data_IF_121400294424
#
_entry.id   IF_121400294424
#
_cell.length_a   1.000
_cell.length_b   1.000
_cell.length_c   1.000
_cell.angle_alpha   90.00
_cell.angle_beta   90.00
_cell.angle_gamma   90.00
#
_symmetry.space_group_name_H-M   'P 1'
#
loop_
_entity.id
_entity.type
_entity.pdbx_description
1 polymer ?
#
# COMPACT_ATOMS: atom_id res chain seq x y z
N UNK A 1 -8.79 -10.56 -3.18
CA UNK A 1 -7.72 -8.77 -3.13
C UNK A 1 -6.84 -9.15 -1.95
N UNK A 2 -5.61 -7.96 -2.29
CA UNK A 2 -4.40 -8.69 -1.50
C UNK A 2 -4.78 -7.59 0.24
N UNK A 3 -3.66 -8.14 0.69
CA UNK A 3 -3.93 -7.74 2.24
C UNK A 3 -2.54 -7.61 2.66
N UNK A 4 -2.26 -7.29 3.52
CA UNK A 4 -0.92 -6.83 4.52
C UNK A 4 -0.93 -7.37 6.26
N UNK A 5 0.03 -7.69 6.63
CA UNK A 5 -0.50 -7.39 8.29
C UNK A 5 -0.02 -6.27 8.61
N UNK A 6 -0.47 -5.97 9.68
CA UNK A 6 -1.20 -4.70 9.99
C UNK A 6 -1.05 -4.43 11.40
N UNK A 7 -0.61 -3.88 12.40
CA UNK A 7 -0.56 -3.67 13.42
C UNK A 7 -1.84 -3.20 14.14
N UNK A 8 -2.92 -3.59 14.65
CA UNK A 8 -4.37 -3.26 14.94
C UNK A 8 -4.21 -3.36 16.46
N UNK A 9 -5.46 -2.77 17.36
CA UNK A 9 -5.56 -3.05 18.47
C UNK A 9 -5.63 -4.49 19.45
N UNK A 10 -6.03 -5.51 18.52
CA UNK A 10 -6.15 -6.37 18.93
C UNK A 10 -4.60 -7.66 18.62
N UNK A 11 -3.92 -6.62 18.16
CA UNK A 11 -2.83 -7.58 17.83
C UNK A 11 -1.99 -7.30 16.16
N UNK A 12 -1.53 -8.01 15.51
CA UNK A 12 -1.35 -8.15 14.28
C UNK A 12 -2.77 -8.71 13.18
N UNK A 13 -3.42 -8.05 12.56
CA UNK A 13 -4.10 -8.82 11.10
C UNK A 13 -4.44 -8.09 9.87
N UNK A 14 -4.87 -9.20 9.05
CA UNK A 14 -4.81 -8.88 7.75
C UNK A 14 -5.82 -7.76 7.47
N UNK A 15 -5.51 -6.73 6.85
CA UNK A 15 -5.78 -5.17 6.47
C UNK A 15 -5.34 -4.86 4.72
N UNK A 16 -6.82 -4.86 4.07
CA UNK A 16 -6.77 -4.39 2.43
C UNK A 16 -5.78 -3.85 2.17
N UNK A 17 -5.04 -3.84 1.06
CA UNK A 17 -3.99 -2.85 0.71
C UNK A 17 -3.92 -2.72 -0.42
N UNK A 18 -3.50 -1.55 -1.19
CA UNK A 18 -3.50 -0.88 -2.63
C UNK A 18 -2.24 -0.40 -2.61
N UNK A 19 -1.54 -0.74 -4.06
CA UNK A 19 -0.36 -0.31 -4.26
C UNK A 19 -0.30 0.81 -6.01
N UNK A 20 0.11 1.71 -5.24
CA UNK A 20 0.33 2.75 -6.18
C UNK A 20 1.81 3.18 -6.76
N UNK A 21 2.30 1.97 -7.95
CA UNK A 21 3.79 2.45 -8.65
C UNK A 21 3.75 4.04 -9.25
N UNK A 22 5.18 4.30 -9.93
CA UNK A 22 5.19 5.95 -10.39
C UNK A 22 5.82 4.86 -11.83
N UNK A 23 5.14 5.36 -12.85
CA UNK A 23 5.86 5.06 -14.10
C UNK A 23 6.54 6.72 -14.57
N UNK A 24 7.84 6.42 -14.85
CA UNK A 24 8.60 8.03 -15.73
C UNK A 24 8.54 7.77 -16.86
N UNK A 25 8.12 8.55 -17.65
CA UNK A 25 8.13 8.60 -18.91
C UNK A 25 8.86 9.87 -19.95
N UNK A 26 10.03 8.98 -20.08
CA UNK A 26 10.98 9.92 -21.10
C UNK A 26 11.53 10.07 -22.63
N UNK A 27 12.66 9.67 -23.33
CA UNK A 27 13.28 8.90 -23.62
C UNK A 27 13.09 7.15 -23.88
N UNK A 28 12.85 7.05 -22.32
CA UNK A 28 12.35 5.39 -22.09
C UNK A 28 10.91 5.44 -21.21
N UNK A 29 10.51 4.42 -20.75
CA UNK A 29 9.59 4.31 -20.24
C UNK A 29 10.77 3.28 -18.56
N UNK A 30 10.48 4.02 -17.34
CA UNK A 30 10.46 3.23 -16.49
C UNK A 30 9.82 3.53 -14.68
N UNK A 31 9.92 2.36 -13.97
CA UNK A 31 9.34 2.21 -13.19
C UNK A 31 10.03 2.35 -11.76
N UNK A 32 9.52 3.37 -10.86
CA UNK A 32 10.34 3.40 -9.91
C UNK A 32 10.31 1.86 -8.83
N UNK A 33 11.55 1.53 -8.55
CA UNK A 33 11.14 0.22 -7.68
C UNK A 33 10.54 0.81 -6.44
N UNK A 34 9.31 0.38 -6.28
CA UNK A 34 8.72 0.68 -5.09
C UNK A 34 7.20 1.02 -5.22
N UNK A 35 6.65 2.51 -4.78
CA UNK A 35 5.26 3.28 -4.50
C UNK A 35 4.46 2.99 -3.56
N UNK A 36 3.84 4.13 -3.77
CA UNK A 36 2.83 4.44 -2.56
C UNK A 36 1.77 3.42 -2.17
N UNK A 37 2.06 2.41 -1.18
CA UNK A 37 1.04 1.45 -0.20
C UNK A 37 0.07 2.02 0.72
N UNK A 38 -0.90 1.93 0.20
CA UNK A 38 -2.18 2.33 1.15
C UNK A 38 -3.20 1.24 1.51
N UNK A 39 -3.33 1.52 2.82
CA UNK A 39 -3.41 0.41 3.63
C UNK A 39 -5.46 0.96 4.16
N UNK A 40 -6.39 -0.09 4.02
CA UNK A 40 -7.76 0.08 5.15
C UNK A 40 -7.50 -0.25 6.39
N UNK A 41 -7.29 0.54 7.34
CA UNK A 41 -7.02 0.39 8.94
C UNK A 41 -8.42 -0.30 9.61
N UNK A 42 -9.63 0.31 9.41
CA UNK A 42 -10.53 -0.33 9.32
C UNK A 42 -10.99 -1.61 9.10
N UNK A 43 -11.18 -2.83 9.98
CA UNK A 43 -11.56 -4.46 9.87
C UNK A 43 -12.77 -4.75 9.01
N UNK A 44 -12.51 -5.15 7.53
CA UNK A 44 -13.10 -5.48 6.68
C UNK A 44 -13.77 -4.15 5.52
N UNK A 45 -12.68 -2.56 5.71
CA UNK A 45 -13.17 -1.96 4.82
C UNK A 45 -12.34 -2.30 3.28
N UNK A 46 -12.33 -1.74 2.46
CA UNK A 46 -12.05 -1.35 1.22
C UNK A 46 -11.30 0.05 1.14
N UNK A 47 -11.59 0.70 1.93
CA UNK A 47 -11.29 2.16 1.78
C UNK A 47 -10.02 2.63 1.93
N UNK A 48 -8.76 2.96 1.24
CA UNK A 48 -7.74 3.37 1.74
C UNK A 48 -7.13 4.37 1.75
N UNK A 49 -8.53 5.56 1.30
CA UNK A 49 -8.16 6.79 1.38
C UNK A 49 -8.15 7.42 2.71
N UNK A 50 -7.03 8.35 3.30
CA UNK A 50 -6.87 9.02 4.44
C UNK A 50 -7.84 10.15 5.09
N UNK A 51 -8.53 10.41 4.16
CA UNK A 51 -9.90 11.26 4.93
C UNK A 51 -11.30 10.09 5.49
N UNK A 52 -11.12 8.86 5.02
CA UNK A 52 -11.70 7.66 6.10
C UNK A 52 -11.15 6.62 6.57
N UNK A 53 -9.95 7.00 7.27
CA UNK A 53 -8.81 6.37 7.94
C UNK A 53 -8.31 5.20 7.24
N UNK A 54 -7.84 5.54 5.92
CA UNK A 54 -6.77 4.85 5.37
C UNK A 54 -5.36 5.65 5.90
N UNK A 55 -4.57 4.47 5.76
CA UNK A 55 -3.16 4.48 6.61
C UNK A 55 -2.24 4.68 5.16
N UNK A 56 -0.94 4.87 5.14
CA UNK A 56 0.16 4.38 4.46
C UNK A 56 1.26 3.46 5.10
N UNK A 57 1.86 2.36 4.15
CA UNK A 57 3.33 1.95 4.30
C UNK A 57 4.18 2.04 3.18
N UNK A 58 5.65 2.04 4.11
CA UNK A 58 6.68 1.69 2.84
C UNK A 58 6.31 0.26 2.02
N UNK A 59 7.08 0.95 0.54
CA UNK A 59 6.91 -0.30 -0.15
C UNK A 59 8.81 -0.62 -0.58
N UNK A 60 8.99 -1.64 0.16
CA UNK A 60 10.42 -2.26 -0.01
C UNK A 60 10.14 -3.13 -1.53
N UNK A 61 10.85 -2.88 -2.41
CA UNK A 61 11.25 -4.36 -3.96
C UNK A 61 12.68 -4.37 -3.41
N UNK A 62 13.27 -5.47 -3.44
CA UNK A 62 13.83 -6.16 -3.31
C UNK A 62 15.01 -5.48 -4.41
N UNK A 63 16.42 -5.93 -4.44
CA UNK A 63 17.33 -5.57 -5.71
C UNK A 63 17.81 -7.00 -5.36
N UNK A 64 17.91 -7.96 -6.84
CA UNK A 64 18.59 -8.84 -7.09
C UNK A 64 19.55 -8.78 -7.80
#
# INVERSE_FOLDING_TARGET
MSVTPTLCPDGVEARHVDLRPFALTGRSVWVLPGGLARVALRKGSLVVNSSQGGGSKDTWVMAS
#
